data_IF_321013932456
#
_entry.id   IF_321013932456
#
_cell.length_a   1.000
_cell.length_b   1.000
_cell.length_c   1.000
_cell.angle_alpha   90.00
_cell.angle_beta   90.00
_cell.angle_gamma   90.00
#
_symmetry.space_group_name_H-M   'P 1'
#
loop_
_entity.id
_entity.type
_entity.pdbx_description
1 polymer ?
#
# COMPACT_ATOMS: atom_id res chain seq x y z
N UNK A 1 -24.59 3.30 -32.89
CA UNK A 1 -23.41 2.24 -32.13
C UNK A 1 -23.12 3.05 -31.21
N UNK A 2 -23.05 2.44 -30.06
CA UNK A 2 -22.69 2.84 -28.34
C UNK A 2 -21.26 2.10 -28.18
N UNK A 3 -20.74 3.37 -27.97
CA UNK A 3 -19.39 2.89 -27.36
C UNK A 3 -19.09 1.86 -26.27
N UNK A 4 -18.75 1.03 -25.96
CA UNK A 4 -18.29 -0.32 -25.02
C UNK A 4 -17.74 0.39 -24.00
N UNK A 5 -17.22 1.22 -23.52
CA UNK A 5 -17.00 2.04 -22.25
C UNK A 5 -17.99 3.01 -21.13
N UNK A 6 -19.72 2.54 -20.72
CA UNK A 6 -20.14 3.19 -20.06
C UNK A 6 -20.55 2.63 -18.72
N UNK A 7 -20.16 1.12 -18.95
CA UNK A 7 -20.56 0.37 -17.65
C UNK A 7 -20.24 1.00 -16.49
N UNK A 8 -21.14 1.20 -15.36
CA UNK A 8 -20.54 2.18 -14.07
C UNK A 8 -19.88 0.81 -13.34
N UNK A 9 -18.48 0.94 -13.39
CA UNK A 9 -17.56 0.37 -12.35
C UNK A 9 -18.30 0.29 -11.10
N UNK A 10 -17.83 -0.83 -10.72
CA UNK A 10 -19.23 -1.50 -9.61
C UNK A 10 -17.93 -1.31 -8.25
N UNK A 11 -18.93 -0.22 -7.54
CA UNK A 11 -18.49 0.23 -6.22
C UNK A 11 -17.58 -1.18 -5.33
N UNK A 12 -16.79 -1.40 -4.91
CA UNK A 12 -16.21 -2.18 -3.97
C UNK A 12 -16.66 -1.98 -2.71
N UNK A 13 -17.06 -2.71 -2.04
CA UNK A 13 -17.94 -3.10 -0.58
C UNK A 13 -16.86 -2.83 0.53
N UNK A 14 -15.84 -2.53 0.54
CA UNK A 14 -14.90 -2.30 2.20
C UNK A 14 -15.22 -3.19 2.90
N UNK A 15 -16.01 -2.36 3.57
CA UNK A 15 -16.64 -3.29 4.97
C UNK A 15 -17.01 -4.51 4.96
N UNK A 16 -17.10 -5.44 3.67
CA UNK A 16 -17.22 -6.59 3.58
C UNK A 16 -15.44 -7.43 3.57
N UNK A 17 -14.30 -6.74 3.73
CA UNK A 17 -13.18 -7.53 3.62
C UNK A 17 -12.94 -8.07 5.17
N UNK A 18 -12.08 -9.37 4.97
CA UNK A 18 -12.25 -10.45 5.73
C UNK A 18 -10.46 -10.89 5.53
N UNK A 19 -9.88 -11.41 6.82
CA UNK A 19 -8.70 -12.19 6.99
C UNK A 19 -8.78 -13.18 5.71
N UNK A 20 -7.46 -13.79 4.90
CA UNK A 20 -7.18 -14.53 4.36
C UNK A 20 -6.52 -15.21 5.37
N UNK A 21 -5.38 -15.23 4.71
CA UNK A 21 -4.12 -15.48 4.88
C UNK A 21 -3.00 -14.62 5.55
N UNK A 22 -1.57 -15.47 5.73
CA UNK A 22 -0.11 -14.45 5.98
C UNK A 22 0.63 -15.21 5.60
N UNK A 23 1.43 -14.55 4.20
CA UNK A 23 2.34 -15.64 4.11
C UNK A 23 3.56 -14.85 4.30
N UNK A 24 4.86 -16.15 4.18
CA UNK A 24 5.99 -15.63 4.37
C UNK A 24 6.92 -15.00 3.15
N UNK A 25 6.46 -16.22 2.36
CA UNK A 25 7.16 -15.97 0.72
C UNK A 25 6.30 -15.74 -0.05
N UNK A 26 6.43 -15.47 -1.35
CA UNK A 26 5.50 -16.08 -2.58
C UNK A 26 4.67 -17.05 -2.98
N UNK A 27 5.22 -18.07 -2.74
CA UNK A 27 5.12 -19.39 -3.00
C UNK A 27 3.61 -19.84 -2.22
N UNK A 28 3.88 -19.40 -1.03
CA UNK A 28 2.98 -19.15 0.23
C UNK A 28 1.53 -18.50 0.12
N UNK A 29 1.48 -17.72 -0.58
CA UNK A 29 0.30 -16.68 -0.99
C UNK A 29 -0.20 -17.39 -1.92
N UNK A 30 -1.42 -16.79 -2.00
CA UNK A 30 -2.60 -17.04 -2.38
C UNK A 30 -2.73 -17.81 -3.73
N UNK A 31 -3.17 -18.06 -4.39
CA UNK A 31 -3.19 -18.26 -5.96
C UNK A 31 -2.92 -17.28 -6.77
N UNK A 32 -2.30 -17.03 -7.67
CA UNK A 32 -1.95 -15.68 -8.44
C UNK A 32 -3.30 -15.21 -9.25
N UNK A 33 -4.04 -15.22 -8.73
CA UNK A 33 -5.14 -15.17 -10.39
C UNK A 33 -6.12 -13.68 -9.49
N UNK A 34 -7.74 -13.36 -9.97
CA UNK A 34 -7.78 -12.05 -9.95
C UNK A 34 -7.31 -10.72 -9.76
N UNK A 35 -7.66 -9.69 -8.73
CA UNK A 35 -6.80 -8.75 -8.49
C UNK A 35 -6.40 -8.20 -7.50
N UNK A 36 -5.34 -7.85 -6.88
CA UNK A 36 -4.75 -7.43 -5.56
C UNK A 36 -4.68 -5.97 -6.11
N UNK A 37 -4.75 -5.19 -4.45
CA UNK A 37 -4.12 -3.75 -4.49
C UNK A 37 -3.40 -3.67 -3.22
N UNK A 38 -1.82 -3.85 -3.39
CA UNK A 38 -0.83 -3.92 -2.11
C UNK A 38 -0.56 -2.45 -1.44
N UNK A 39 -0.78 -2.66 0.34
CA UNK A 39 -0.14 -1.70 0.75
C UNK A 39 0.82 -2.04 0.83
N UNK A 40 2.24 -0.62 0.76
CA UNK A 40 3.38 -0.44 0.99
C UNK A 40 3.55 0.70 1.83
N UNK A 41 4.28 0.86 2.88
CA UNK A 41 4.87 2.24 3.38
C UNK A 41 6.26 1.10 4.80
N UNK A 42 6.53 2.84 5.12
CA UNK A 42 7.44 2.43 6.33
C UNK A 42 7.00 1.61 7.19
N UNK A 43 7.33 1.47 8.22
CA UNK A 43 7.21 0.79 9.67
C UNK A 43 6.51 2.24 10.29
N UNK A 44 5.18 2.22 11.23
CA UNK A 44 4.37 3.52 11.39
C UNK A 44 4.52 4.59 10.46
N UNK A 45 4.28 4.15 9.04
CA UNK A 45 3.70 5.24 8.22
C UNK A 45 2.14 5.62 8.30
N UNK A 46 1.70 4.10 8.91
CA UNK A 46 0.22 4.36 9.36
C UNK A 46 -0.60 3.56 8.20
N UNK A 47 -0.01 2.45 7.49
CA UNK A 47 -0.73 0.81 7.09
C UNK A 47 -1.59 0.48 7.46
N UNK A 48 -1.98 -0.07 8.59
CA UNK A 48 -2.80 -0.86 9.04
C UNK A 48 -3.91 0.19 9.30
N UNK A 49 -3.62 1.30 10.01
CA UNK A 49 -4.73 2.47 10.33
C UNK A 49 -5.28 2.71 8.89
N UNK A 50 -4.89 3.18 7.68
CA UNK A 50 -5.21 3.05 6.77
C UNK A 50 -6.35 2.31 5.90
N UNK A 51 -5.95 0.95 5.96
CA UNK A 51 -6.88 -0.33 5.62
C UNK A 51 -7.85 -0.06 6.66
N UNK A 52 -7.66 -0.58 7.90
CA UNK A 52 -8.94 -0.48 9.25
C UNK A 52 -9.82 0.83 8.61
N UNK A 53 -9.22 1.94 8.22
CA UNK A 53 -9.81 3.05 8.03
C UNK A 53 -11.03 3.21 6.89
N UNK A 54 -10.17 2.43 5.52
CA UNK A 54 -10.94 2.10 4.29
C UNK A 54 -12.48 1.36 4.32
N UNK A 55 -11.65 0.08 4.59
CA UNK A 55 -12.59 -0.97 5.46
C UNK A 55 -13.61 -0.68 6.90
N UNK A 56 -13.66 0.00 7.53
CA UNK A 56 -14.28 1.13 8.29
C UNK A 56 -14.42 -0.77 9.56
N UNK A 57 -13.48 -1.48 9.66
CA UNK A 57 -12.73 -2.50 10.77
C UNK A 57 -11.80 -1.89 11.06
N UNK A 58 -12.13 -1.50 12.73
CA UNK A 58 -10.95 -1.40 13.55
C UNK A 58 -10.10 -1.98 14.11
N UNK A 59 -9.88 -3.40 13.31
CA UNK A 59 -8.76 -4.63 14.05
C UNK A 59 -8.68 -5.51 12.72
N UNK A 60 -8.90 -5.07 11.55
CA UNK A 60 -8.79 -6.29 10.18
C UNK A 60 -7.21 -6.13 10.29
N UNK A 61 -6.50 -5.29 10.45
CA UNK A 61 -5.20 -5.03 9.62
C UNK A 61 -4.60 -5.24 11.21
N UNK A 62 -3.82 -5.81 11.57
CA UNK A 62 -2.98 -5.34 13.16
C UNK A 62 -2.08 -4.28 13.03
N UNK A 63 -1.79 -3.97 14.30
CA UNK A 63 -0.68 -2.24 13.94
C UNK A 63 -0.09 -3.41 14.48
N UNK A 64 1.35 -4.23 14.52
CA UNK A 64 2.60 -4.50 15.21
C UNK A 64 2.89 -3.60 15.99
N UNK A 65 3.07 -3.66 17.21
CA UNK A 65 3.54 -2.45 17.93
C UNK A 65 5.77 -2.62 18.26
N UNK A 66 5.60 -4.59 17.63
CA UNK A 66 6.72 -5.37 18.22
C UNK A 66 7.72 -5.53 17.05
N UNK A 67 8.97 -4.94 17.44
CA UNK A 67 10.30 -5.15 16.50
C UNK A 67 11.01 -6.26 15.73
N UNK A 68 10.60 -7.24 14.50
CA UNK A 68 11.58 -8.12 14.85
C UNK A 68 10.74 -9.52 14.50
N UNK A 69 9.44 -9.30 14.75
CA UNK A 69 8.75 -10.62 14.25
C UNK A 69 8.48 -10.62 13.12
N UNK A 70 8.36 -12.21 12.33
CA UNK A 70 8.68 -12.52 11.15
C UNK A 70 7.24 -11.52 10.08
N UNK A 71 7.58 -10.82 9.23
CA UNK A 71 7.02 -9.72 8.45
C UNK A 71 6.13 -10.16 7.14
N UNK A 72 5.21 -10.65 8.05
CA UNK A 72 4.11 -11.45 6.67
C UNK A 72 3.08 -10.78 5.64
N UNK A 73 3.28 -11.44 4.30
CA UNK A 73 2.56 -10.59 3.75
C UNK A 73 1.00 -11.13 3.97
N UNK A 74 -0.11 -9.71 4.08
CA UNK A 74 -1.33 -10.51 4.69
C UNK A 74 -2.32 -10.35 3.69
N UNK A 75 -2.93 -11.10 3.05
CA UNK A 75 -3.88 -11.37 2.06
C UNK A 75 -5.67 -11.02 3.02
N UNK A 76 -6.47 -10.08 2.75
CA UNK A 76 -8.04 -9.81 2.97
C UNK A 76 -8.42 -9.61 1.54
N UNK A 77 -9.58 -10.07 2.14
CA UNK A 77 -10.78 -10.62 0.45
C UNK A 77 -11.31 -9.35 0.65
N UNK A 78 -12.53 -9.13 -0.51
CA UNK A 78 -13.67 -7.97 -0.50
C UNK A 78 -14.75 -8.51 -1.29
N UNK A 79 -15.44 -7.87 -0.63
CA UNK A 79 -17.13 -8.46 -1.36
C UNK A 79 -17.23 -9.91 -0.79
N UNK A 80 -16.89 -10.91 0.25
CA UNK A 80 -16.71 -12.08 0.33
C UNK A 80 -15.86 -12.67 -1.19
N UNK A 81 -15.21 -12.27 -1.72
CA UNK A 81 -14.78 -12.80 -3.21
C UNK A 81 -13.12 -12.90 -3.01
N UNK A 82 -12.30 -14.14 -2.66
CA UNK A 82 -11.25 -14.45 -2.56
C UNK A 82 -10.40 -13.86 -3.85
N UNK A 83 -10.97 -13.61 -5.00
CA UNK A 83 -10.14 -13.03 -5.87
C UNK A 83 -10.03 -11.68 -6.24
N UNK A 84 -10.81 -10.67 -5.08
CA UNK A 84 -10.50 -9.73 -5.52
C UNK A 84 -9.97 -9.38 -3.63
N UNK A 85 -8.81 -9.04 -3.36
CA UNK A 85 -7.98 -9.00 -2.46
C UNK A 85 -7.00 -7.41 -2.31
N UNK A 86 -7.30 -7.26 -0.84
CA UNK A 86 -6.41 -5.94 -0.43
C UNK A 86 -5.01 -6.70 0.55
N UNK A 87 -3.92 -6.23 0.17
CA UNK A 87 -2.71 -7.03 0.30
C UNK A 87 -2.01 -6.11 1.45
N UNK A 88 -1.62 -6.30 2.51
CA UNK A 88 -1.31 -5.35 3.68
C UNK A 88 0.19 -6.51 3.36
N UNK A 89 1.29 -5.55 2.42
CA UNK A 89 3.16 -5.50 2.71
C UNK A 89 3.78 -5.21 4.13
N UNK A 90 4.23 -6.09 4.34
CA UNK A 90 5.15 -5.89 5.86
C UNK A 90 5.79 -4.55 5.69
N UNK A 91 6.06 -3.52 6.85
CA UNK A 91 6.10 -2.31 7.06
C UNK A 91 8.12 -2.54 6.51
N UNK A 92 8.58 -1.61 6.22
CA UNK A 92 10.18 -1.24 5.78
C UNK A 92 10.63 -0.44 6.76
N UNK A 93 11.71 -0.44 6.93
CA UNK A 93 12.67 0.30 7.69
C UNK A 93 12.72 0.35 9.27
N UNK A 94 12.64 -0.56 9.95
CA UNK A 94 12.75 -0.96 11.46
C UNK A 94 14.80 -0.92 11.71
N UNK A 95 14.68 -0.15 12.51
CA UNK A 95 16.11 0.49 12.59
C UNK A 95 16.71 -0.63 13.55
N UNK A 96 16.09 -1.49 14.52
CA UNK A 96 16.59 -2.30 15.11
C UNK A 96 16.28 -3.97 14.68
N UNK A 97 16.55 -4.11 13.30
CA UNK A 97 16.44 -5.63 12.69
C UNK A 97 17.83 -6.07 11.69
N UNK A 98 18.48 -6.36 12.03
CA UNK A 98 19.75 -7.76 11.44
C UNK A 98 19.32 -7.62 10.16
N UNK A 99 21.04 -6.89 9.59
CA UNK A 99 20.70 -6.41 7.79
C UNK A 99 21.14 -8.18 7.02
N UNK A 100 20.81 -9.37 7.67
CA UNK A 100 20.36 -10.20 6.78
C UNK A 100 19.30 -10.28 6.62
N UNK A 101 18.62 -10.40 8.00
CA UNK A 101 16.93 -10.46 7.63
C UNK A 101 15.97 -8.90 6.70
N UNK A 102 17.00 -8.08 6.61
CA UNK A 102 16.17 -7.24 5.66
C UNK A 102 16.76 -7.23 4.62
N UNK A 103 18.01 -7.33 4.77
CA UNK A 103 18.38 -8.11 2.50
C UNK A 103 17.36 -9.25 2.29
N UNK A 104 16.78 -10.48 3.10
CA UNK A 104 15.83 -11.88 3.07
C UNK A 104 14.60 -10.67 2.96
N UNK A 105 14.35 -10.16 3.65
CA UNK A 105 13.04 -9.24 3.57
C UNK A 105 12.86 -8.47 1.73
N UNK A 106 13.64 -7.84 1.77
CA UNK A 106 13.69 -7.42 0.25
C UNK A 106 13.78 -8.23 -0.58
N UNK A 107 14.67 -8.61 -1.06
CA UNK A 107 14.13 -10.66 -1.88
C UNK A 107 12.63 -10.37 -1.95
N UNK A 108 11.91 -11.42 -0.90
CA UNK A 108 10.81 -11.22 -0.75
C UNK A 108 9.60 -10.06 -1.06
N UNK A 109 10.04 -9.41 -0.89
CA UNK A 109 9.16 -7.59 -1.43
C UNK A 109 9.42 -7.47 -2.70
N UNK A 110 10.84 -7.86 -3.49
CA UNK A 110 10.74 -7.91 -4.56
C UNK A 110 10.47 -8.44 -5.24
N UNK A 111 10.21 -9.63 -5.17
CA UNK A 111 9.96 -11.11 -5.93
C UNK A 111 8.37 -10.82 -5.90
N UNK A 112 7.56 -10.56 -5.08
CA UNK A 112 6.22 -10.43 -5.22
C UNK A 112 5.77 -9.32 -5.69
N UNK A 113 6.70 -8.44 -5.60
CA UNK A 113 6.05 -6.85 -6.98
C UNK A 113 6.52 -6.99 -8.25
N UNK A 114 7.66 -8.00 -8.53
CA UNK A 114 8.18 -8.08 -9.59
C UNK A 114 7.10 -8.86 -10.64
N UNK A 115 6.83 -10.14 -9.54
CA UNK A 115 6.54 -11.67 -10.05
C UNK A 115 5.51 -11.90 -10.18
N UNK A 116 4.26 -11.11 -9.23
CA UNK A 116 2.72 -11.10 -8.72
C UNK A 116 1.89 -11.20 -10.27
N UNK A 117 1.17 -11.60 -10.62
CA UNK A 117 0.54 -11.02 -11.75
C UNK A 117 -0.75 -10.34 -11.50
N UNK A 118 -1.43 -11.30 -10.67
CA UNK A 118 -2.53 -10.76 -9.56
C UNK A 118 -2.47 -9.40 -9.07
N UNK A 119 -1.37 -8.85 -9.23
CA UNK A 119 -1.07 -7.24 -8.39
C UNK A 119 -1.60 -6.39 -9.84
N UNK A 120 -2.54 -5.12 -9.42
CA UNK A 120 -2.38 -4.32 -10.33
C UNK A 120 -2.59 -3.12 -9.57
N UNK A 121 -2.30 -2.68 -8.32
CA UNK A 121 -1.83 -1.65 -8.18
C UNK A 121 -1.25 -1.30 -6.64
N UNK A 122 -0.78 0.09 -6.33
CA UNK A 122 0.08 -0.19 -5.38
C UNK A 122 -0.69 1.43 -4.52
N UNK A 123 -1.07 1.26 -3.07
CA UNK A 123 -1.36 1.70 -2.49
C UNK A 123 0.40 2.35 -1.70
N UNK A 124 0.77 3.90 -1.79
CA UNK A 124 2.12 3.91 -1.37
C UNK A 124 1.97 4.93 0.01
N UNK A 125 2.55 3.98 1.39
CA UNK A 125 2.03 5.62 2.45
C UNK A 125 3.56 5.72 3.16
N UNK A 126 2.96 7.30 3.18
CA UNK A 126 4.57 8.42 3.12
C UNK A 126 3.87 9.15 4.02
N UNK A 127 4.50 9.09 5.33
CA UNK A 127 4.39 10.61 6.59
C UNK A 127 4.66 11.66 5.75
N UNK A 128 3.62 12.41 6.23
CA UNK A 128 3.68 13.45 5.35
C UNK A 128 5.14 14.77 5.62
N UNK A 129 5.28 14.14 6.62
CA UNK A 129 6.63 14.95 7.26
C UNK A 129 7.73 14.70 6.51
N UNK A 130 7.90 13.88 6.15
CA UNK A 130 9.37 12.88 5.18
C UNK A 130 8.63 12.25 4.06
N UNK A 131 8.09 12.81 3.26
CA UNK A 131 7.67 11.90 2.40
C UNK A 131 8.87 11.67 0.84
N UNK A 132 8.50 10.44 0.09
CA UNK A 132 9.96 10.18 -0.87
C UNK A 132 11.44 9.94 -0.25
N UNK A 133 11.19 8.97 0.90
CA UNK A 133 12.70 8.48 1.34
C UNK A 133 12.90 7.93 0.29
N UNK A 134 14.24 6.81 0.69
CA UNK A 134 15.19 5.81 -0.53
C UNK A 134 14.35 4.58 -0.90
N UNK A 135 13.44 4.32 0.41
CA UNK A 135 12.60 2.75 0.07
C UNK A 135 11.06 3.54 -0.48
N UNK A 136 10.99 4.60 -0.02
CA UNK A 136 9.67 5.17 -1.26
C UNK A 136 10.00 5.40 -2.96
N UNK A 137 11.07 5.59 -2.67
CA UNK A 137 11.29 5.80 -4.43
C UNK A 137 11.52 4.37 -5.07
N UNK A 138 12.33 3.72 -3.89
CA UNK A 138 12.17 1.96 -4.33
C UNK A 138 11.18 1.59 -5.12
N UNK A 139 10.35 1.74 -4.04
CA UNK A 139 8.67 1.60 -4.87
C UNK A 139 7.94 1.87 -5.87
N UNK A 140 8.38 3.21 -5.85
CA UNK A 140 8.19 4.16 -7.24
C UNK A 140 8.76 3.34 -8.23
N UNK A 141 10.16 2.89 -7.97
CA UNK A 141 10.64 2.19 -9.69
C UNK A 141 10.43 0.99 -9.72
N UNK A 142 9.78 0.29 -8.71
CA UNK A 142 9.19 -1.35 -9.11
C UNK A 142 7.99 -1.31 -9.94
N UNK A 143 6.94 0.34 -9.27
CA UNK A 143 5.61 0.53 -9.98
C UNK A 143 5.90 0.45 -11.47
N UNK A 144 7.06 1.66 -11.71
CA UNK A 144 7.11 2.10 -13.00
C UNK A 144 7.65 0.75 -14.09
N UNK A 145 8.63 0.29 -13.43
CA UNK A 145 9.18 -0.77 -14.66
C UNK A 145 7.75 -1.84 -14.85
N UNK A 146 6.70 -1.63 -14.44
CA UNK A 146 5.16 -2.63 -14.32
C UNK A 146 4.28 -1.65 -15.36
N UNK A 147 4.42 -0.24 -15.53
CA UNK A 147 3.46 0.56 -15.64
C UNK A 147 2.48 0.36 -14.88
N UNK A 148 2.62 -0.29 -13.33
CA UNK A 148 0.97 -0.32 -12.38
C UNK A 148 0.75 1.12 -11.80
N UNK A 149 0.12 1.45 -11.89
CA UNK A 149 -0.78 2.50 -10.74
C UNK A 149 -0.49 2.83 -9.23
N UNK A 150 0.27 3.64 -8.62
CA UNK A 150 0.50 4.28 -7.13
C UNK A 150 -0.64 5.23 -6.98
N UNK A 151 -0.89 4.99 -5.86
CA UNK A 151 -1.57 5.98 -5.11
C UNK A 151 -0.90 6.12 -3.92
N UNK A 152 -0.24 7.49 -4.01
CA UNK A 152 0.15 7.92 -2.49
C UNK A 152 -0.73 8.40 -1.30
N UNK A 153 -0.83 7.99 -0.15
CA UNK A 153 -1.33 8.57 0.78
C UNK A 153 0.16 9.16 1.76
N UNK A 154 -0.28 10.55 1.34
CA UNK A 154 0.37 11.40 2.56
C UNK A 154 -0.15 11.49 4.08
N UNK A 155 0.29 10.38 4.55
CA UNK A 155 -0.77 9.90 6.07
C UNK A 155 -0.17 10.91 7.10
N UNK A 156 -0.34 10.99 7.82
CA UNK A 156 -0.60 12.47 9.79
C UNK A 156 -0.64 13.26 9.29
N UNK A 157 -1.71 13.69 8.01
CA UNK A 157 -1.79 14.98 7.79
C UNK A 157 -2.29 16.08 8.69
N UNK A 158 -2.95 15.22 9.90
CA UNK A 158 -3.41 15.77 11.42
C UNK A 158 -2.19 16.35 12.21
N UNK A 159 -1.26 16.02 11.69
CA UNK A 159 0.51 16.52 12.56
C UNK A 159 0.76 18.00 11.97
N UNK A 160 0.53 18.25 10.70
CA UNK A 160 0.84 19.21 10.19
C UNK A 160 -0.20 20.38 10.26
N UNK A 161 -0.20 22.12 10.04
CA UNK A 161 -0.91 23.35 9.65
C UNK A 161 -1.54 22.80 8.26
N UNK A 162 -2.92 23.42 8.18
CA UNK A 162 -3.27 23.13 6.55
C UNK A 162 -1.92 23.88 5.94
N UNK A 163 -1.03 24.75 5.58
CA UNK A 163 -0.06 25.09 4.81
C UNK A 163 0.77 24.25 4.72
N UNK A 164 1.52 24.01 5.41
CA UNK A 164 2.79 22.87 5.56
C UNK A 164 2.26 21.57 4.85
N UNK A 165 1.38 21.21 5.48
CA UNK A 165 0.01 19.86 4.92
C UNK A 165 0.42 20.03 3.02
N UNK A 166 -0.48 21.05 2.94
CA UNK A 166 -0.37 21.53 1.62
C UNK A 166 1.32 21.48 0.45
N UNK A 167 1.93 22.31 1.25
CA UNK A 167 3.15 22.35 0.68
C UNK A 167 4.00 21.07 0.58
N UNK A 168 3.76 20.23 1.35
CA UNK A 168 4.51 18.73 1.32
C UNK A 168 3.87 18.42 0.19
N UNK A 169 1.97 18.21 0.18
CA UNK A 169 1.73 17.66 -1.04
C UNK A 169 2.01 18.09 -2.06
N UNK A 170 2.07 19.92 -2.88
CA UNK A 170 2.72 20.11 -3.62
C UNK A 170 3.91 19.81 -4.52
N UNK A 171 4.98 19.50 -3.51
CA UNK A 171 6.72 19.08 -3.49
C UNK A 171 6.77 17.61 -3.85
N UNK A 172 5.52 16.75 -3.68
CA UNK A 172 5.59 15.28 -4.13
C UNK A 172 4.68 15.27 -5.19
N UNK A 173 3.69 15.85 -5.38
CA UNK A 173 3.19 16.01 -6.95
C UNK A 173 4.45 16.84 -8.03
N UNK A 174 5.13 17.85 -7.77
CA UNK A 174 6.18 18.11 -8.81
C UNK A 174 7.28 17.31 -8.66
N UNK A 175 7.52 16.34 -7.46
CA UNK A 175 8.77 15.62 -8.03
C UNK A 175 8.51 14.60 -9.06
N UNK A 176 6.71 14.16 -8.78
CA UNK A 176 6.57 13.18 -9.61
C UNK A 176 5.71 13.45 -11.19
N UNK A 177 6.04 14.34 -11.39
CA UNK A 177 5.16 15.19 -12.44
C UNK A 177 5.36 14.02 -13.81
N UNK A 178 6.56 13.51 -14.01
CA UNK A 178 7.01 12.34 -14.91
C UNK A 178 6.02 11.40 -15.15
N UNK A 179 5.48 11.22 -14.27
CA UNK A 179 4.58 9.66 -13.69
C UNK A 179 3.33 9.82 -13.26
N UNK A 180 2.94 11.39 -13.70
CA UNK A 180 1.24 11.77 -13.53
C UNK A 180 0.33 10.79 -14.24
N UNK A 181 0.63 10.45 -14.83
CA UNK A 181 -0.68 9.10 -15.75
C UNK A 181 -0.63 8.13 -14.70
N UNK A 182 0.43 7.64 -14.25
CA UNK A 182 0.49 6.45 -13.13
C UNK A 182 0.44 7.05 -11.73
N UNK A 183 0.42 8.02 -11.00
CA UNK A 183 0.68 8.27 -10.10
C UNK A 183 0.07 9.02 -9.12
N UNK A 184 -0.79 8.50 -8.76
CA UNK A 184 -1.81 9.95 -7.78
C UNK A 184 -1.11 10.06 -6.61
N UNK A 185 -1.83 11.86 -5.70
CA UNK A 185 -1.53 11.38 -4.77
C UNK A 185 -2.25 12.30 -3.44
N UNK A 186 -2.72 12.36 -2.20
CA UNK A 186 -3.53 12.90 -1.42
C UNK A 186 -2.73 12.83 0.38
N UNK A 187 -3.47 14.29 0.81
CA UNK A 187 -3.41 14.14 2.04
C UNK A 187 -4.33 13.07 2.80
N UNK A 188 -3.79 12.39 4.00
CA UNK A 188 -4.41 11.35 4.40
C UNK A 188 -4.49 11.39 6.27
N UNK A 189 -5.28 10.98 6.83
CA UNK A 189 -5.16 11.59 7.85
C UNK A 189 -6.27 9.69 8.65
N UNK A 190 -5.92 9.13 9.71
CA UNK A 190 -7.24 8.19 10.13
C UNK A 190 -7.81 8.85 11.00
N UNK A 191 -7.27 9.68 11.79
CA UNK A 191 -8.23 10.70 12.68
C UNK A 191 -9.18 11.31 11.98
N UNK A 192 -9.61 11.86 11.51
CA UNK A 192 -10.46 12.93 10.67
C UNK A 192 -10.48 12.10 9.01
N UNK A 193 -12.17 11.36 9.73
CA UNK A 193 -13.03 10.64 8.35
C UNK A 193 -13.78 12.10 7.73
#
# INVERSE_FOLDING_TARGET
>A
MTTPHDSPVPRLNYPTASFIISAPTLALCPDDTGAEVAFAGRSNAGKSSAINALTQQNALARTSRTPGRTQLINFFSVMNDESLRLVDLPGYGYAKVPESVKLEWQKHLAEYLRNRFSLRGLVLLMDVRHPLTEFDQMMLNYADQREMPVHILLTKADKLKKGPASASLQKVRSRLKEWEDLVSVQLFSSLKR
#
